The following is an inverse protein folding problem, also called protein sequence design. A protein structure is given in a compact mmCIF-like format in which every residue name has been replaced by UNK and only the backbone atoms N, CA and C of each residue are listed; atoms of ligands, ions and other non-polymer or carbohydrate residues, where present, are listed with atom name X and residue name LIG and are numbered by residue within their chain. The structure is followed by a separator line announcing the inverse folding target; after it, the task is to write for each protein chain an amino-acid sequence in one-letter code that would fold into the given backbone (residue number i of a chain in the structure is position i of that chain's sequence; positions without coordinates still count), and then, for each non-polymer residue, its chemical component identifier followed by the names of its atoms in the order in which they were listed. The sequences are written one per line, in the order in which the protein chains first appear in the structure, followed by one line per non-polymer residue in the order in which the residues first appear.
data_IF_492003882309
#
_entry.id   IF_492003882309
#
_cell.length_a   1.000
_cell.length_b   1.000
_cell.length_c   1.000
_cell.angle_alpha   90.00
_cell.angle_beta   90.00
_cell.angle_gamma   90.00
#
_symmetry.space_group_name_H-M   'P 1'
#
loop_
_entity.id
_entity.type
_entity.pdbx_description
1 polymer ?
#
# COMPACT_ATOMS: atom_id res chain seq x y z
N UNK A 1 56.26 71.30 30.81
CA UNK A 1 54.90 71.64 31.04
C UNK A 1 53.60 71.79 30.31
N UNK A 2 52.38 71.12 30.43
CA UNK A 2 52.25 70.09 31.40
C UNK A 2 50.84 69.26 31.51
N UNK A 3 50.77 68.91 32.00
CA UNK A 3 49.99 67.38 32.16
C UNK A 3 49.00 67.70 32.22
N UNK A 4 47.65 66.82 31.78
CA UNK A 4 46.80 66.22 32.22
C UNK A 4 45.50 65.49 30.94
N UNK A 5 45.19 64.26 31.62
CA UNK A 5 44.35 63.37 31.03
C UNK A 5 43.09 63.69 31.09
N UNK A 6 41.58 62.96 30.20
CA UNK A 6 40.84 62.35 30.80
C UNK A 6 39.84 61.64 30.00
N UNK A 7 39.49 60.39 30.01
CA UNK A 7 38.75 59.34 29.30
C UNK A 7 37.53 58.66 29.08
N UNK A 8 37.35 57.98 27.66
CA UNK A 8 36.35 57.13 27.95
C UNK A 8 35.17 58.19 27.09
N UNK A 9 34.18 57.68 26.19
CA UNK A 9 34.11 56.56 25.35
C UNK A 9 33.64 55.67 23.89
N UNK A 10 33.38 54.87 23.50
CA UNK A 10 32.86 53.92 22.86
C UNK A 10 33.23 54.30 21.32
N UNK A 11 33.34 52.87 20.28
CA UNK A 11 33.21 51.59 20.26
C UNK A 11 33.96 51.48 18.97
N UNK A 12 34.66 50.24 19.36
CA UNK A 12 35.24 48.85 18.70
C UNK A 12 33.92 48.19 17.87
N UNK A 13 33.97 48.30 16.28
CA UNK A 13 34.08 46.96 15.91
C UNK A 13 33.53 46.99 14.56
N UNK A 14 34.20 47.17 13.39
CA UNK A 14 35.21 45.66 13.30
C UNK A 14 34.80 45.09 12.32
N UNK A 15 34.50 45.13 10.67
CA UNK A 15 33.69 43.99 9.82
C UNK A 15 33.64 42.40 10.87
N UNK A 16 32.58 41.91 10.12
CA UNK A 16 33.06 40.07 10.04
C UNK A 16 31.68 39.69 8.81
N UNK A 17 32.54 39.04 7.49
CA UNK A 17 31.75 38.62 6.42
C UNK A 17 31.13 36.88 7.65
N UNK A 18 30.32 36.48 6.75
CA UNK A 18 29.94 35.33 7.46
C UNK A 18 28.63 34.87 5.95
N UNK A 19 29.06 34.81 4.99
CA UNK A 19 28.14 33.79 4.24
C UNK A 19 27.59 32.62 4.73
N UNK A 20 25.90 32.83 5.06
CA UNK A 20 25.53 31.71 5.30
C UNK A 20 24.57 31.08 3.89
N UNK A 21 25.25 29.46 4.17
CA UNK A 21 24.83 28.70 2.91
C UNK A 21 23.26 28.74 3.64
N UNK A 22 22.74 29.17 2.63
CA UNK A 22 20.97 28.70 2.98
C UNK A 22 20.59 27.18 2.64
N UNK A 23 20.53 26.70 3.73
CA UNK A 23 20.60 25.21 3.38
C UNK A 23 18.87 25.17 2.68
N UNK A 24 19.17 24.66 1.30
CA UNK A 24 17.83 24.31 0.41
C UNK A 24 17.17 23.18 1.35
N UNK A 25 16.16 23.71 2.37
CA UNK A 25 15.43 22.74 2.71
C UNK A 25 14.66 22.03 1.55
N UNK A 26 15.23 20.70 1.28
CA UNK A 26 14.55 19.97 0.14
C UNK A 26 12.89 20.18 0.27
N UNK A 27 12.55 20.80 -0.16
CA UNK A 27 11.23 20.54 -0.77
C UNK A 27 11.15 18.95 -1.35
N UNK A 28 10.58 18.20 -0.41
CA UNK A 28 10.43 16.86 -0.63
C UNK A 28 8.78 17.29 -2.09
N UNK A 29 9.77 16.80 -3.24
CA UNK A 29 8.95 16.71 -4.43
C UNK A 29 8.12 15.81 -3.70
N UNK A 30 6.48 15.60 -4.20
CA UNK A 30 5.75 14.97 -3.84
C UNK A 30 5.97 13.96 -5.06
N UNK A 31 6.57 12.85 -4.95
CA UNK A 31 6.89 11.81 -5.46
C UNK A 31 5.50 11.55 -6.41
N UNK A 32 4.95 11.62 -7.43
CA UNK A 32 3.85 11.89 -8.37
C UNK A 32 3.45 10.02 -8.12
N UNK A 33 2.49 9.62 -7.66
CA UNK A 33 1.64 8.42 -7.62
C UNK A 33 1.97 7.39 -8.65
N UNK A 34 2.69 6.23 -8.56
CA UNK A 34 2.61 5.68 -9.84
C UNK A 34 1.55 4.84 -10.52
N UNK A 35 0.74 4.76 -11.22
CA UNK A 35 -0.74 4.17 -11.76
C UNK A 35 0.01 3.32 -12.62
N UNK A 36 -0.47 1.82 -12.51
CA UNK A 36 -0.14 0.41 -13.58
C UNK A 36 -1.63 -0.08 -13.55
N UNK A 37 -1.60 -0.24 -14.79
CA UNK A 37 -3.20 -1.38 -15.40
C UNK A 37 -2.54 -2.37 -16.36
N UNK A 38 -3.03 -3.39 -16.43
CA UNK A 38 -2.87 -4.48 -16.48
C UNK A 38 -4.01 -5.14 -17.10
N UNK A 39 -4.07 -5.88 -18.34
CA UNK A 39 -5.05 -6.64 -19.22
C UNK A 39 -4.42 -7.87 -19.60
N UNK A 40 -4.81 -9.18 -18.82
CA UNK A 40 -4.28 -10.10 -19.63
C UNK A 40 -5.30 -11.05 -20.11
N UNK A 41 -5.44 -11.97 -20.84
CA UNK A 41 -6.03 -13.49 -21.53
C UNK A 41 -5.29 -14.56 -20.91
N UNK A 42 -5.83 -15.30 -19.86
CA UNK A 42 -5.30 -16.46 -19.63
C UNK A 42 -6.13 -17.85 -20.27
N UNK A 43 -4.69 -18.70 -20.70
CA UNK A 43 -4.55 -19.36 -21.34
C UNK A 43 -4.64 -20.62 -20.89
N UNK A 44 -5.58 -22.24 -20.62
CA UNK A 44 -5.12 -23.35 -19.91
C UNK A 44 -5.58 -24.62 -20.97
N UNK A 45 -4.62 -24.73 -21.62
CA UNK A 45 -4.48 -25.80 -22.56
C UNK A 45 -5.32 -25.43 -23.86
N UNK A 46 -4.66 -24.52 -24.29
CA UNK A 46 -5.24 -23.38 -25.46
C UNK A 46 -6.68 -23.11 -25.26
N UNK A 47 -7.63 -22.94 -24.87
CA UNK A 47 -8.63 -22.80 -24.27
C UNK A 47 -8.29 -21.04 -23.52
N UNK A 48 -9.04 -19.97 -23.86
CA UNK A 48 -9.20 -18.51 -23.30
C UNK A 48 -9.84 -19.24 -21.68
N UNK A 49 -9.12 -19.32 -20.90
CA UNK A 49 -9.92 -19.44 -19.38
C UNK A 49 -10.41 -18.32 -18.37
N UNK A 50 -9.38 -17.41 -18.36
CA UNK A 50 -10.36 -16.32 -17.37
C UNK A 50 -9.52 -15.23 -18.07
N UNK A 51 -10.00 -13.99 -18.69
CA UNK A 51 -9.63 -12.58 -18.39
C UNK A 51 -9.14 -11.36 -16.87
N UNK A 52 -8.27 -11.29 -16.99
CA UNK A 52 -7.75 -10.58 -15.57
C UNK A 52 -7.64 -8.88 -16.39
N UNK A 53 -8.13 -8.40 -15.29
CA UNK A 53 -8.13 -6.99 -15.42
C UNK A 53 -6.93 -6.41 -14.00
N UNK A 54 -6.27 -5.34 -14.24
CA UNK A 54 -5.56 -5.26 -12.59
C UNK A 54 -4.98 -3.74 -12.75
N UNK A 55 -5.63 -2.84 -11.79
CA UNK A 55 -5.17 -1.89 -11.74
C UNK A 55 -4.53 -1.15 -10.23
N UNK A 56 -3.75 0.24 -10.50
CA UNK A 56 -2.69 0.11 -9.16
C UNK A 56 -2.56 1.37 -8.90
N UNK A 57 -2.44 2.15 -7.89
CA UNK A 57 -2.06 3.53 -7.92
C UNK A 57 -1.11 3.08 -6.40
N UNK A 58 0.16 3.53 -6.50
CA UNK A 58 1.17 3.12 -5.98
C UNK A 58 2.31 4.77 -5.45
N UNK A 59 2.24 4.88 -4.55
CA UNK A 59 3.57 5.58 -3.52
C UNK A 59 4.50 5.56 -2.45
N UNK A 60 5.25 6.42 -1.95
CA UNK A 60 5.56 6.47 -0.82
C UNK A 60 5.05 5.81 0.77
N UNK A 61 3.86 6.25 0.58
CA UNK A 61 2.73 6.49 1.85
C UNK A 61 1.85 5.89 1.90
N UNK A 62 1.15 5.03 0.60
CA UNK A 62 0.32 4.50 0.33
C UNK A 62 0.08 3.57 -1.02
N UNK A 63 -0.98 2.47 -0.58
CA UNK A 63 -0.78 1.95 -2.31
C UNK A 63 -2.46 1.41 -1.96
N UNK A 64 -3.21 1.64 -3.42
CA UNK A 64 -4.41 1.30 -3.96
C UNK A 64 -4.34 0.14 -5.32
N UNK A 65 -4.72 -0.96 -5.29
CA UNK A 65 -5.02 -2.33 -5.47
C UNK A 65 -6.54 -2.81 -6.02
N UNK A 66 -6.68 -2.75 -7.48
CA UNK A 66 -7.67 -3.60 -7.68
C UNK A 66 -7.60 -4.25 -9.22
N UNK A 67 -8.50 -5.38 -8.58
CA UNK A 67 -8.38 -6.93 -9.51
C UNK A 67 -9.89 -7.15 -9.95
N UNK A 68 -9.98 -7.61 -11.18
CA UNK A 68 -11.07 -7.95 -11.64
C UNK A 68 -10.68 -9.16 -12.38
N UNK A 69 -11.24 -10.32 -12.06
CA UNK A 69 -11.26 -12.09 -12.83
C UNK A 69 -12.53 -12.37 -13.51
N UNK A 70 -12.70 -13.02 -14.87
CA UNK A 70 -14.06 -13.61 -15.07
C UNK A 70 -13.77 -14.54 -16.61
N UNK A 71 -14.46 -15.50 -16.25
CA UNK A 71 -13.85 -16.62 -17.13
C UNK A 71 -14.69 -16.59 -18.26
N UNK A 72 -13.93 -16.78 -19.71
CA UNK A 72 -14.15 -16.14 -21.00
C UNK A 72 -14.63 -17.58 -21.88
N UNK A 73 -15.25 -17.23 -23.06
CA UNK A 73 -15.48 -18.43 -23.56
C UNK A 73 -16.53 -19.95 -23.50
N UNK A 74 -15.17 -20.76 -23.95
CA UNK A 74 -16.01 -22.41 -23.23
C UNK A 74 -16.12 -22.37 -21.57
N UNK A 75 -14.98 -21.81 -20.82
CA UNK A 75 -15.01 -22.13 -19.67
C UNK A 75 -15.91 -21.13 -19.56
N UNK A 76 -15.96 -19.74 -19.80
CA UNK A 76 -17.68 -18.69 -19.20
C UNK A 76 -18.60 -19.79 -19.36
N UNK A 77 -18.77 -20.34 -20.14
CA UNK A 77 -20.19 -21.10 -20.68
C UNK A 77 -20.60 -22.46 -19.28
N UNK A 78 -19.33 -22.86 -19.29
CA UNK A 78 -19.59 -24.05 -18.28
C UNK A 78 -19.44 -23.39 -16.85
N UNK A 79 -18.80 -22.35 -16.03
CA UNK A 79 -18.35 -22.12 -15.33
C UNK A 79 -19.11 -20.98 -14.28
N UNK A 80 -19.44 -19.84 -15.67
CA UNK A 80 -20.13 -18.35 -15.00
C UNK A 80 -19.52 -18.18 -13.75
N UNK A 81 -18.15 -17.97 -13.79
CA UNK A 81 -17.47 -17.36 -12.33
C UNK A 81 -16.68 -15.89 -12.77
N UNK A 82 -17.32 -15.03 -11.76
CA UNK A 82 -16.33 -13.76 -12.18
C UNK A 82 -16.06 -13.13 -10.44
N UNK A 83 -14.72 -12.32 -10.60
CA UNK A 83 -14.44 -11.92 -9.17
C UNK A 83 -13.75 -10.30 -9.20
N UNK A 84 -14.45 -9.71 -8.42
CA UNK A 84 -14.04 -8.40 -8.09
C UNK A 84 -13.18 -8.54 -6.90
N UNK A 85 -11.53 -7.89 -6.21
CA UNK A 85 -10.76 -7.69 -5.00
C UNK A 85 -10.36 -6.28 -5.11
N UNK A 86 -10.43 -5.61 -3.72
CA UNK A 86 -9.76 -4.25 -3.71
C UNK A 86 -9.04 -4.13 -2.31
N UNK A 87 -7.76 -4.09 -2.54
CA UNK A 87 -7.11 -3.53 -1.23
C UNK A 87 -6.26 -2.15 -0.87
N UNK A 88 -6.21 -1.72 -0.10
CA UNK A 88 -6.05 -0.23 0.26
C UNK A 88 -5.13 -0.57 1.30
N UNK A 89 -4.21 0.63 1.25
CA UNK A 89 -3.47 0.62 2.90
C UNK A 89 -2.12 1.46 2.72
N UNK A 90 -1.42 1.75 3.75
CA UNK A 90 -0.54 2.76 3.88
C UNK A 90 0.83 2.16 4.06
N UNK A 91 1.83 2.96 4.35
CA UNK A 91 3.48 2.74 4.49
C UNK A 91 3.33 3.38 6.17
N UNK A 92 3.74 2.56 6.91
CA UNK A 92 4.17 3.30 8.55
C UNK A 92 5.30 2.68 9.28
N UNK A 93 6.07 3.53 9.85
CA UNK A 93 7.19 3.04 10.32
C UNK A 93 7.82 2.21 8.94
N UNK A 94 8.05 2.53 8.02
CA UNK A 94 8.48 1.75 6.87
C UNK A 94 7.92 0.45 6.43
N UNK A 95 7.15 -0.01 7.12
CA UNK A 95 6.00 -1.52 6.95
C UNK A 95 4.49 -1.02 6.45
N UNK A 96 4.10 -1.92 5.30
CA UNK A 96 2.81 -1.68 4.55
C UNK A 96 1.98 -2.02 5.76
N UNK A 97 0.72 -1.80 5.91
CA UNK A 97 -0.12 -1.61 6.92
C UNK A 97 -1.26 -1.55 5.78
N UNK A 98 -1.87 -2.55 5.75
CA UNK A 98 -3.50 -2.63 5.08
C UNK A 98 -4.51 -1.77 5.93
N UNK A 99 -5.48 -1.28 4.96
CA UNK A 99 -6.17 -0.69 5.85
C UNK A 99 -7.83 -1.13 5.70
N UNK A 100 -8.01 -1.61 4.39
CA UNK A 100 -9.34 -2.46 3.74
C UNK A 100 -8.63 -3.47 2.85
N UNK A 101 -9.35 -4.46 2.58
CA UNK A 101 -9.40 -5.84 1.82
C UNK A 101 -11.16 -5.97 1.12
N UNK A 102 -11.56 -5.72 0.29
CA UNK A 102 -12.74 -6.11 -0.02
C UNK A 102 -12.69 -7.48 -1.34
N UNK A 103 -13.81 -8.20 -1.36
CA UNK A 103 -14.14 -8.98 -2.71
C UNK A 103 -15.51 -9.38 -3.00
N UNK A 104 -15.90 -9.29 -3.96
CA UNK A 104 -17.21 -9.51 -4.47
C UNK A 104 -16.98 -10.84 -5.45
N UNK A 105 -17.69 -11.69 -5.62
CA UNK A 105 -17.59 -12.99 -6.65
C UNK A 105 -18.82 -13.92 -6.11
N UNK A 106 -19.43 -13.94 -7.97
CA UNK A 106 -20.25 -14.75 -8.49
C UNK A 106 -19.90 -15.85 -8.80
N UNK A 107 -20.57 -17.09 -8.33
CA UNK A 107 -20.40 -18.32 -9.10
C UNK A 107 -21.69 -19.17 -8.90
N UNK A 108 -21.60 -19.46 -10.32
CA UNK A 108 -23.47 -20.50 -10.77
C UNK A 108 -24.66 -19.15 -10.02
N UNK A 109 -24.34 -18.32 -10.44
CA UNK A 109 -25.32 -17.38 -9.70
C UNK A 109 -25.45 -16.77 -8.46
N UNK A 110 -24.44 -17.47 -8.04
CA UNK A 110 -24.50 -17.19 -6.03
C UNK A 110 -23.72 -15.78 -5.63
N UNK A 111 -23.90 -14.90 -5.27
CA UNK A 111 -23.16 -13.61 -5.06
C UNK A 111 -22.24 -14.16 -3.40
N UNK A 112 -20.91 -13.62 -3.33
CA UNK A 112 -20.34 -14.29 -2.13
C UNK A 112 -19.57 -12.49 -2.15
N UNK A 113 -19.91 -11.90 -0.58
CA UNK A 113 -18.75 -10.92 -0.72
C UNK A 113 -18.13 -10.92 0.59
N UNK A 114 -16.68 -10.22 0.81
CA UNK A 114 -16.06 -10.26 1.60
C UNK A 114 -15.57 -8.58 1.89
N UNK A 115 -15.52 -7.86 3.55
CA UNK A 115 -15.12 -7.28 3.82
C UNK A 115 -14.22 -6.78 4.80
N UNK A 116 -13.27 -6.43 5.00
CA UNK A 116 -12.20 -6.49 5.97
C UNK A 116 -11.50 -5.63 6.20
N UNK A 117 -11.84 -5.16 7.20
CA UNK A 117 -10.95 -3.66 7.84
C UNK A 117 -10.11 -3.60 8.80
N UNK A 118 -8.79 -3.28 8.50
CA UNK A 118 -7.88 -3.79 9.91
C UNK A 118 -7.54 -2.07 10.44
N UNK A 119 -7.40 -2.00 11.81
CA UNK A 119 -7.10 -1.03 12.37
C UNK A 119 -5.68 -0.60 12.88
N UNK A 120 -5.17 0.41 13.47
CA UNK A 120 -3.77 1.01 14.05
C UNK A 120 -3.21 -0.14 14.68
N UNK A 121 -4.04 -0.50 15.51
CA UNK A 121 -3.67 -1.59 17.00
C UNK A 121 -3.61 -2.94 16.16
N UNK A 122 -3.90 -3.27 15.02
CA UNK A 122 -4.02 -4.65 14.33
C UNK A 122 -5.05 -5.54 14.56
N UNK A 123 -6.12 -4.97 15.14
CA UNK A 123 -7.82 -5.54 14.82
C UNK A 123 -8.08 -5.79 13.71
N UNK A 124 -8.84 -6.54 13.52
CA UNK A 124 -9.48 -7.22 11.96
C UNK A 124 -10.73 -7.41 12.28
N UNK A 125 -11.39 -6.83 11.38
CA UNK A 125 -12.98 -6.63 11.54
C UNK A 125 -13.50 -7.44 9.87
N UNK A 126 -13.40 -8.62 9.93
CA UNK A 126 -14.12 -9.38 8.78
C UNK A 126 -15.46 -9.46 8.51
N UNK A 127 -16.17 -9.50 7.49
CA UNK A 127 -17.78 -9.35 7.64
C UNK A 127 -17.75 -10.15 6.18
N UNK A 128 -18.59 -11.08 6.22
CA UNK A 128 -19.18 -12.00 4.92
C UNK A 128 -20.38 -11.64 4.18
N UNK A 129 -21.34 -11.64 3.28
CA UNK A 129 -22.46 -11.66 2.59
C UNK A 129 -22.26 -12.80 1.36
N UNK A 130 -23.44 -14.00 1.46
CA UNK A 130 -23.84 -14.15 2.86
C UNK A 130 -23.14 -14.42 3.85
N UNK A 131 -23.57 -14.03 5.63
CA UNK A 131 -23.03 -14.62 6.47
C UNK A 131 -22.34 -16.46 6.40
N UNK A 132 -21.33 -16.62 6.80
CA UNK A 132 -20.15 -17.51 6.74
C UNK A 132 -20.82 -18.75 7.58
N UNK A 133 -20.83 -19.85 7.01
CA UNK A 133 -21.55 -20.87 7.90
C UNK A 133 -20.40 -21.45 8.74
N UNK A 134 -20.86 -21.57 10.30
CA UNK A 134 -19.60 -22.39 10.92
C UNK A 134 -19.49 -24.14 10.64
N UNK A 135 -20.73 -24.52 10.23
CA UNK A 135 -20.49 -25.79 9.92
C UNK A 135 -19.88 -26.05 8.63
N UNK A 136 -19.82 -25.33 7.77
CA UNK A 136 -18.64 -25.57 6.52
C UNK A 136 -17.16 -25.49 6.92
N UNK A 137 -17.31 -24.69 7.61
CA UNK A 137 -15.63 -24.15 8.07
C UNK A 137 -15.50 -23.67 9.70
N UNK A 138 -14.31 -23.94 10.49
CA UNK A 138 -14.12 -23.54 11.43
C UNK A 138 -13.98 -22.00 11.52
N UNK A 139 -14.61 -20.97 12.06
CA UNK A 139 -14.28 -19.75 12.40
C UNK A 139 -12.88 -19.46 12.81
N UNK A 140 -11.88 -18.70 12.09
CA UNK A 140 -10.53 -18.72 12.50
C UNK A 140 -10.57 -17.65 13.86
N UNK A 141 -9.87 -18.24 15.09
CA UNK A 141 -9.96 -17.73 16.47
C UNK A 141 -9.39 -16.19 16.18
N UNK A 142 -10.07 -15.77 17.32
CA UNK A 142 -9.85 -13.71 17.14
C UNK A 142 -8.37 -13.48 17.80
N UNK A 143 -7.25 -14.35 18.35
CA UNK A 143 -6.14 -14.54 18.56
C UNK A 143 -5.55 -14.43 17.57
N UNK A 144 -5.82 -15.27 16.25
CA UNK A 144 -4.81 -15.65 15.03
C UNK A 144 -5.38 -14.89 13.88
N UNK A 145 -6.32 -13.42 14.13
CA UNK A 145 -6.56 -12.50 13.06
C UNK A 145 -5.69 -11.26 13.36
N UNK A 146 -5.33 -11.18 14.27
CA UNK A 146 -4.51 -9.94 14.88
C UNK A 146 -3.18 -9.89 14.37
N UNK A 147 -2.85 -8.47 13.58
CA UNK A 147 -1.85 -8.38 12.82
C UNK A 147 -1.64 -9.27 11.12
N UNK A 148 -2.78 -9.93 11.37
CA UNK A 148 -2.41 -10.19 9.79
C UNK A 148 -2.72 -9.28 8.41
N UNK A 149 -1.95 -9.73 6.88
CA UNK A 149 -2.09 -9.56 6.23
C UNK A 149 -2.95 -9.75 4.79
N UNK A 150 -3.16 -8.55 4.21
CA UNK A 150 -3.95 -9.50 2.30
C UNK A 150 -2.87 -9.50 1.41
N UNK A 151 -3.62 -9.76 0.62
CA UNK A 151 -2.17 -10.67 -0.28
C UNK A 151 -1.91 -9.20 -1.20
N UNK A 152 -2.30 -8.24 -1.56
CA UNK A 152 -1.80 -7.03 -2.40
C UNK A 152 -1.09 -6.12 -1.54
N UNK A 153 -1.13 -6.09 0.34
CA UNK A 153 -0.60 -5.35 0.83
C UNK A 153 1.03 -6.28 0.85
N UNK A 154 0.98 -7.82 0.88
CA UNK A 154 2.02 -8.52 1.12
C UNK A 154 2.68 -8.53 -0.08
N UNK A 155 2.11 -8.30 -1.38
CA UNK A 155 2.89 -8.31 -2.37
C UNK A 155 3.63 -6.69 -2.54
N UNK A 156 3.11 -5.68 -2.14
CA UNK A 156 3.47 -4.61 -2.30
C UNK A 156 4.74 -4.48 -0.98
N UNK A 157 4.57 -4.65 -0.12
CA UNK A 157 5.70 -5.26 0.80
C UNK A 157 7.01 -5.74 -0.08
N UNK A 158 6.61 -7.03 -0.84
CA UNK A 158 7.65 -7.19 -1.47
C UNK A 158 7.98 -6.60 -2.74
N UNK A 159 7.70 -5.64 -3.44
CA UNK A 159 7.89 -5.02 -4.43
C UNK A 159 8.63 -3.73 -4.45
N UNK A 160 8.27 -3.15 -2.41
CA UNK A 160 9.23 -2.42 -2.15
C UNK A 160 10.65 -2.73 -1.55
N UNK A 161 10.73 -4.04 -1.11
CA UNK A 161 11.82 -4.37 -0.43
C UNK A 161 12.75 -4.54 -2.13
N UNK A 162 11.90 -5.49 -2.95
CA UNK A 162 12.85 -5.02 -4.16
C UNK A 162 13.43 -3.98 -4.69
N UNK A 163 12.07 -3.09 -4.91
CA UNK A 163 12.93 -2.01 -4.91
C UNK A 163 14.40 -1.20 -4.90
N UNK A 164 14.05 -1.56 -3.22
CA UNK A 164 15.34 -0.80 -2.28
C UNK A 164 16.82 -1.53 -2.59
N UNK A 165 16.49 -2.98 -2.57
CA UNK A 165 17.64 -3.80 -2.66
C UNK A 165 17.88 -4.81 -4.07
N UNK A 166 17.27 -4.47 -4.84
CA UNK A 166 17.81 -5.27 -5.89
C UNK A 166 17.75 -7.02 -5.59
N UNK A 167 16.85 -7.19 -5.15
CA UNK A 167 17.37 -9.00 -4.48
C UNK A 167 15.86 -9.33 -4.14
N UNK A 168 15.81 -10.73 -5.11
CA UNK A 168 14.53 -11.34 -4.47
C UNK A 168 14.27 -12.20 -2.68
N UNK A 169 15.05 -12.41 -2.47
CA UNK A 169 15.16 -13.02 -0.77
C UNK A 169 14.35 -12.12 0.46
N UNK A 170 13.48 -11.18 -0.24
CA UNK A 170 12.76 -10.67 0.93
C UNK A 170 12.15 -11.49 2.14
N UNK A 171 12.63 -11.60 3.14
CA UNK A 171 12.14 -12.57 4.56
C UNK A 171 11.94 -11.86 5.21
N UNK A 172 10.43 -11.76 5.59
CA UNK A 172 9.82 -10.98 6.47
C UNK A 172 10.09 -10.88 7.93
#
# INVERSE_FOLDING_TARGET
MTMRTRHLAAACAALLVAGLPGGAAGASEAEEPRRLSFDYEVYVGGINAIRLGFDAVLDRARYDMGMRLATQGVAGWMFDWKMTAESRGEVRDGRVKPTLARGDSIWRGKSRKLHIEYDADGAVRARTDPPFDPEQREPVPPALRVGTRDLPGALFSALRAIGRTGRCDHTE
#
